data_IF_782943635214
#
_entry.id   IF_782943635214
#
_cell.length_a   1.000
_cell.length_b   1.000
_cell.length_c   1.000
_cell.angle_alpha   90.00
_cell.angle_beta   90.00
_cell.angle_gamma   90.00
#
_symmetry.space_group_name_H-M   'P 1'
#
loop_
_entity.id
_entity.type
_entity.pdbx_description
1 polymer ?
#
# COMPACT_ATOMS: atom_id res chain seq x y z
N UNK A 1 -1.70 -38.68 -9.39
CA UNK A 1 -2.54 -37.89 -8.87
C UNK A 1 -1.71 -36.47 -8.36
N UNK A 2 -2.12 -35.10 -8.62
CA UNK A 2 -1.81 -34.53 -8.35
C UNK A 2 -1.37 -34.37 -6.80
N UNK A 3 0.09 -34.37 -6.76
CA UNK A 3 0.59 -33.70 -5.20
C UNK A 3 -0.60 -32.81 -4.33
N UNK A 4 -0.44 -32.85 -3.49
CA UNK A 4 -1.25 -32.32 -2.16
C UNK A 4 -0.37 -30.77 -1.90
N UNK A 5 -0.70 -29.99 -2.15
CA UNK A 5 -0.04 -28.29 -1.16
C UNK A 5 -0.07 -28.04 -0.24
N UNK A 6 0.60 -28.22 0.40
CA UNK A 6 0.32 -27.49 2.07
C UNK A 6 -0.55 -26.17 1.72
N UNK A 7 0.51 -25.12 1.46
CA UNK A 7 -0.57 -23.63 1.18
C UNK A 7 -0.55 -23.32 -0.24
N UNK A 8 -1.37 -22.72 -0.99
CA UNK A 8 -1.80 -21.80 -1.58
C UNK A 8 -2.33 -20.20 -1.72
N UNK A 9 -1.72 -19.28 -1.74
CA UNK A 9 -1.97 -17.85 -1.76
C UNK A 9 -2.36 -17.81 -3.21
N UNK A 10 -3.40 -16.94 -2.86
CA UNK A 10 -4.06 -15.99 -4.25
C UNK A 10 -3.84 -14.84 -4.31
N UNK A 11 -3.18 -14.41 -5.29
CA UNK A 11 -2.09 -12.77 -5.09
C UNK A 11 -0.97 -12.68 -4.48
N UNK A 12 -0.22 -12.43 -5.44
CA UNK A 12 1.39 -12.08 -5.17
C UNK A 12 1.53 -10.77 -4.52
N UNK A 13 0.36 -9.85 -4.41
CA UNK A 13 0.53 -8.52 -3.99
C UNK A 13 1.12 -8.21 -2.50
N UNK A 14 0.68 -6.57 -1.64
CA UNK A 14 1.72 -6.86 -0.56
C UNK A 14 1.48 -7.58 0.46
N UNK A 15 -0.22 -8.09 0.34
CA UNK A 15 -0.67 -8.63 1.63
C UNK A 15 -0.06 -10.32 1.09
N UNK A 16 -0.24 -10.61 0.36
CA UNK A 16 0.03 -12.23 -0.18
C UNK A 16 1.43 -12.60 0.14
N UNK A 17 2.58 -11.44 -0.72
CA UNK A 17 3.67 -11.52 -1.26
C UNK A 17 4.60 -11.60 0.38
N UNK A 18 4.08 -10.73 1.37
CA UNK A 18 4.26 -10.81 2.91
C UNK A 18 4.27 -11.78 3.28
N UNK A 19 2.39 -12.73 3.50
CA UNK A 19 2.65 -13.61 4.36
C UNK A 19 3.51 -14.98 3.28
N UNK A 20 3.75 -14.92 1.93
CA UNK A 20 4.36 -16.26 1.65
C UNK A 20 5.73 -15.64 2.43
N UNK A 21 6.72 -14.76 2.07
CA UNK A 21 7.87 -14.84 2.98
C UNK A 21 8.55 -14.99 4.27
N UNK A 22 6.75 -14.64 4.74
CA UNK A 22 7.18 -15.27 6.25
C UNK A 22 6.80 -16.60 6.78
N UNK A 23 5.56 -17.17 6.17
CA UNK A 23 5.55 -18.61 5.89
C UNK A 23 6.88 -19.57 5.56
N UNK A 24 7.63 -18.52 4.40
CA UNK A 24 8.94 -19.09 3.87
C UNK A 24 9.97 -19.01 5.02
N UNK A 25 9.94 -18.19 5.72
CA UNK A 25 10.67 -18.28 7.16
C UNK A 25 10.51 -19.03 8.16
N UNK A 26 9.37 -19.38 8.17
CA UNK A 26 8.89 -20.50 9.23
C UNK A 26 9.17 -22.03 8.76
N UNK A 27 9.48 -22.11 7.71
CA UNK A 27 9.72 -23.18 6.65
C UNK A 27 8.24 -23.93 6.27
N UNK A 28 7.39 -22.98 5.90
CA UNK A 28 6.55 -23.51 5.34
C UNK A 28 6.63 -23.11 4.09
N UNK A 29 6.29 -24.38 3.09
CA UNK A 29 6.41 -23.88 1.28
C UNK A 29 5.19 -23.19 1.11
N UNK A 30 4.75 -22.17 0.61
CA UNK A 30 3.45 -22.16 0.01
C UNK A 30 3.78 -21.68 -1.71
N UNK A 31 2.84 -21.96 -2.50
CA UNK A 31 2.67 -21.63 -3.97
C UNK A 31 1.64 -20.42 -3.22
N UNK A 32 2.35 -19.48 -4.58
CA UNK A 32 1.46 -18.10 -4.75
C UNK A 32 1.25 -17.87 -6.04
N UNK A 33 -0.09 -17.70 -6.39
CA UNK A 33 -0.78 -17.62 -7.62
C UNK A 33 -0.55 -15.86 -7.92
N UNK A 34 -0.48 -15.07 -8.83
CA UNK A 34 -0.59 -13.87 -8.97
C UNK A 34 -1.47 -13.60 -10.67
N UNK A 35 -2.06 -12.90 -10.99
CA UNK A 35 -2.80 -12.95 -11.93
C UNK A 35 -2.06 -11.66 -13.11
N UNK A 36 -1.25 -11.24 -12.23
CA UNK A 36 -0.26 -9.57 -12.52
C UNK A 36 1.38 -10.67 -13.18
N UNK A 37 1.93 -9.80 -14.10
CA UNK A 37 2.99 -10.03 -14.40
C UNK A 37 4.01 -9.41 -13.35
N UNK A 38 5.12 -9.83 -12.98
CA UNK A 38 6.50 -9.69 -12.49
C UNK A 38 6.62 -8.05 -13.53
N UNK A 39 6.22 -7.09 -11.97
CA UNK A 39 6.51 -5.94 -12.23
C UNK A 39 7.90 -5.42 -12.82
N UNK A 40 8.51 -4.62 -13.57
CA UNK A 40 9.44 -4.01 -14.19
C UNK A 40 9.87 -2.81 -13.33
N UNK A 41 10.62 -3.44 -12.87
CA UNK A 41 11.58 -2.96 -11.43
C UNK A 41 11.91 -1.05 -11.82
N UNK A 42 12.79 -1.05 -13.13
CA UNK A 42 13.46 -0.03 -13.19
C UNK A 42 12.10 1.25 -13.58
N UNK A 43 10.94 0.78 -14.75
CA UNK A 43 10.00 1.56 -14.86
C UNK A 43 9.41 1.60 -14.15
N UNK A 44 8.66 1.24 -13.20
CA UNK A 44 8.06 0.84 -11.78
C UNK A 44 8.46 2.10 -10.76
N UNK A 45 9.91 2.18 -10.18
CA UNK A 45 10.95 3.10 -9.61
C UNK A 45 11.23 4.74 -10.31
N UNK A 46 10.96 4.50 -11.31
CA UNK A 46 11.42 5.55 -12.35
C UNK A 46 10.37 6.59 -12.14
N UNK A 47 9.41 6.13 -11.85
CA UNK A 47 7.85 6.99 -11.67
C UNK A 47 7.32 7.32 -9.76
N UNK A 48 7.25 8.19 -9.37
CA UNK A 48 6.78 8.88 -8.41
C UNK A 48 4.89 8.26 -8.22
N UNK A 49 4.35 7.20 -7.14
CA UNK A 49 3.25 7.26 -6.72
C UNK A 49 2.26 8.02 -6.10
N UNK A 50 1.81 8.94 -6.18
CA UNK A 50 1.17 9.81 -5.50
C UNK A 50 0.56 9.16 -4.35
N UNK A 51 0.35 8.08 -4.10
CA UNK A 51 -0.05 7.33 -2.81
C UNK A 51 1.11 6.91 -1.98
N UNK A 52 0.85 6.66 -0.65
CA UNK A 52 1.87 6.65 0.36
C UNK A 52 0.97 5.50 1.56
N UNK A 53 1.82 4.81 1.73
CA UNK A 53 1.10 3.66 2.61
C UNK A 53 2.28 4.32 4.75
N UNK A 54 1.07 4.83 5.72
CA UNK A 54 2.06 5.07 6.74
C UNK A 54 2.09 3.59 7.16
N UNK A 55 3.81 3.03 6.92
CA UNK A 55 3.85 1.99 7.98
C UNK A 55 3.94 2.26 9.30
N UNK A 56 3.71 1.58 10.09
CA UNK A 56 3.68 1.54 11.68
C UNK A 56 5.28 0.76 11.70
N UNK A 57 5.81 0.64 12.85
CA UNK A 57 7.10 0.34 13.57
C UNK A 57 6.74 -1.16 13.51
N UNK A 58 5.49 -1.69 13.92
CA UNK A 58 5.35 -3.33 13.84
C UNK A 58 5.49 -3.99 12.37
N UNK A 59 4.74 -3.32 11.55
CA UNK A 59 4.99 -3.43 10.20
C UNK A 59 6.48 -3.86 9.09
N UNK A 60 7.12 -2.36 9.48
CA UNK A 60 8.33 -2.28 9.30
C UNK A 60 8.93 -3.25 10.01
N UNK A 61 8.90 -3.94 11.48
CA UNK A 61 9.82 -4.97 11.90
C UNK A 61 9.22 -6.33 10.90
N UNK A 62 8.02 -6.41 10.78
CA UNK A 62 7.82 -7.76 10.08
C UNK A 62 8.36 -7.55 8.54
N UNK A 63 8.72 -6.87 7.60
CA UNK A 63 9.15 -6.31 6.47
C UNK A 63 11.03 -6.89 6.45
N UNK A 64 11.82 -6.32 8.17
CA UNK A 64 13.17 -6.42 8.50
C UNK A 64 13.07 -7.97 8.34
N UNK A 65 12.19 -8.68 9.09
CA UNK A 65 12.30 -10.43 9.65
C UNK A 65 12.71 -11.15 8.11
N UNK A 66 11.93 -10.46 7.11
CA UNK A 66 12.07 -11.61 5.55
C UNK A 66 13.13 -10.34 4.80
N UNK A 67 13.89 -9.28 5.20
CA UNK A 67 15.22 -8.70 4.43
C UNK A 67 14.40 -7.86 3.47
N UNK A 68 12.93 -7.32 3.43
CA UNK A 68 12.34 -6.56 2.28
C UNK A 68 12.82 -5.03 2.99
N UNK A 69 12.77 -4.61 4.02
CA UNK A 69 12.80 -3.56 4.24
C UNK A 69 14.09 -2.58 4.15
N UNK A 70 14.85 -3.60 3.98
CA UNK A 70 16.80 -3.06 3.39
C UNK A 70 16.37 -2.62 1.95
N UNK A 71 15.49 -3.51 1.40
CA UNK A 71 15.78 -3.45 -0.01
C UNK A 71 15.09 -2.03 -0.70
N UNK A 72 14.55 -1.67 0.33
CA UNK A 72 13.12 -0.13 -0.36
C UNK A 72 13.90 0.67 -1.19
N UNK A 73 14.01 1.01 -2.43
CA UNK A 73 14.33 1.63 -2.68
C UNK A 73 14.67 2.93 -2.10
N UNK A 74 13.20 3.56 -2.01
CA UNK A 74 12.91 4.97 -1.35
C UNK A 74 11.89 4.30 -0.14
N UNK A 75 12.23 5.73 1.05
CA UNK A 75 11.15 5.88 1.74
C UNK A 75 11.56 7.27 2.54
N UNK A 76 10.50 7.43 3.51
CA UNK A 76 10.40 8.73 4.23
C UNK A 76 9.94 8.69 5.36
N UNK A 77 10.69 8.47 6.60
CA UNK A 77 10.48 8.29 8.11
C UNK A 77 9.60 9.54 8.46
N UNK A 78 8.92 9.42 9.97
CA UNK A 78 8.33 10.77 9.97
C UNK A 78 8.16 10.39 11.49
N UNK A 79 8.36 11.53 12.36
CA UNK A 79 8.39 11.71 14.05
C UNK A 79 7.52 12.41 14.46
N UNK A 80 6.54 12.50 13.43
CA UNK A 80 5.28 14.16 14.07
C UNK A 80 3.62 13.56 13.74
N UNK A 81 3.37 13.63 13.95
CA UNK A 81 1.71 13.88 13.23
C UNK A 81 1.17 14.79 14.07
N UNK A 82 0.32 15.49 13.05
CA UNK A 82 -0.72 16.88 13.41
C UNK A 82 -2.00 16.70 12.66
N UNK A 83 -2.77 16.43 13.77
CA UNK A 83 -4.34 16.69 13.26
C UNK A 83 -5.29 17.43 13.94
N UNK A 84 -5.61 18.57 13.27
CA UNK A 84 -6.36 19.74 13.90
C UNK A 84 -7.83 19.88 12.66
N UNK A 85 -8.84 20.63 13.36
CA UNK A 85 -9.85 20.95 12.97
C UNK A 85 -9.85 22.56 12.57
N UNK A 86 -10.46 23.12 11.10
CA UNK A 86 -10.20 24.33 10.68
C UNK A 86 -10.90 25.24 11.32
N UNK A 87 -12.03 25.27 11.55
CA UNK A 87 -13.01 25.65 12.30
C UNK A 87 -13.02 25.51 13.81
N UNK A 88 -12.40 24.52 14.48
CA UNK A 88 -12.29 24.33 15.62
C UNK A 88 -11.27 24.71 16.36
N UNK A 89 -11.04 24.60 17.84
CA UNK A 89 -10.09 24.58 18.41
C UNK A 89 -9.40 23.40 19.12
N UNK A 90 -10.12 22.27 17.94
CA UNK A 90 -9.06 20.70 18.33
C UNK A 90 -8.16 20.90 17.83
N UNK A 91 -6.89 20.56 18.46
CA UNK A 91 -5.60 19.81 17.77
C UNK A 91 -5.06 18.91 18.35
N UNK A 92 -4.67 17.65 18.18
CA UNK A 92 -3.69 16.65 18.62
C UNK A 92 -2.27 16.66 17.95
N UNK A 93 -1.32 16.66 18.83
CA UNK A 93 0.08 16.51 18.13
C UNK A 93 0.50 15.20 18.73
N UNK A 94 0.83 13.96 17.91
CA UNK A 94 1.73 13.13 18.43
C UNK A 94 3.28 13.21 17.76
N UNK A 95 4.23 12.62 18.46
CA UNK A 95 5.72 13.15 18.28
C UNK A 95 6.25 14.07 18.24
N UNK A 96 6.74 14.49 17.71
CA UNK A 96 7.37 16.33 17.51
C UNK A 96 7.65 16.29 15.50
N UNK A 97 7.92 17.25 15.38
CA UNK A 97 9.29 17.69 14.46
C UNK A 97 10.41 17.60 14.28
N UNK A 98 10.69 17.34 13.88
CA UNK A 98 12.49 17.62 13.28
C UNK A 98 13.33 18.56 12.12
N UNK A 99 13.76 18.91 12.44
CA UNK A 99 14.83 19.38 11.39
C UNK A 99 15.75 18.08 10.79
N UNK A 100 15.97 17.12 11.18
CA UNK A 100 17.04 15.97 10.55
C UNK A 100 16.11 14.65 10.43
N UNK A 101 16.56 13.63 9.31
CA UNK A 101 16.05 12.90 9.40
C UNK A 101 15.52 11.92 10.60
N UNK A 102 14.58 11.41 11.28
CA UNK A 102 14.86 10.77 12.08
C UNK A 102 15.40 9.68 11.96
N UNK A 103 16.16 9.31 13.36
CA UNK A 103 16.44 7.75 13.26
C UNK A 103 15.60 6.82 14.01
N UNK A 104 15.43 5.67 13.60
CA UNK A 104 14.53 4.36 13.58
C UNK A 104 13.89 4.37 14.97
N UNK A 105 13.91 4.64 16.08
CA UNK A 105 13.67 4.58 17.20
C UNK A 105 12.91 5.99 17.12
N UNK A 106 12.92 7.17 16.69
CA UNK A 106 12.84 8.58 16.76
C UNK A 106 11.05 8.29 16.35
N UNK A 107 11.17 7.60 14.85
CA UNK A 107 10.56 7.61 14.02
C UNK A 107 9.08 7.56 14.65
N UNK A 108 7.91 7.33 14.36
CA UNK A 108 6.36 6.87 14.45
C UNK A 108 6.23 6.10 13.56
N UNK A 109 6.69 5.77 12.15
CA UNK A 109 6.51 5.04 11.36
C UNK A 109 7.37 5.63 9.72
N UNK A 110 7.27 5.06 8.99
CA UNK A 110 7.72 5.53 7.31
C UNK A 110 6.39 5.39 6.39
N UNK A 111 6.44 6.35 5.47
CA UNK A 111 5.24 6.27 4.45
C UNK A 111 6.39 5.94 3.51
N UNK A 112 5.67 4.60 2.74
CA UNK A 112 6.36 3.88 1.42
C UNK A 112 5.24 3.78 0.20
N UNK A 113 5.97 4.74 -1.07
CA UNK A 113 4.77 4.48 -2.06
C UNK A 113 4.66 2.40 -2.15
N UNK A 114 3.28 2.17 -2.62
CA UNK A 114 2.77 0.85 -2.51
C UNK A 114 3.62 0.08 -3.54
N UNK A 115 3.66 0.98 -4.97
CA UNK A 115 4.70 0.57 -5.97
C UNK A 115 6.34 0.04 -5.56
N UNK A 116 6.80 1.05 -4.97
CA UNK A 116 8.38 0.89 -3.98
C UNK A 116 8.67 -0.79 -3.51
N UNK A 117 6.85 -0.86 -2.55
CA UNK A 117 6.53 -1.83 -0.97
C UNK A 117 6.51 -3.11 -2.51
N UNK A 118 6.18 -2.76 -3.02
CA UNK A 118 5.45 -3.54 -4.27
C UNK A 118 6.66 -4.79 -4.88
N UNK A 119 7.50 -3.52 -5.43
CA UNK A 119 8.54 -4.39 -6.05
C UNK A 119 9.96 -4.85 -5.26
N UNK A 120 10.11 -4.27 -3.87
CA UNK A 120 10.89 -5.21 -3.33
C UNK A 120 10.31 -6.52 -2.54
N UNK A 121 9.14 -6.56 -2.17
CA UNK A 121 8.76 -7.48 -2.19
C UNK A 121 8.30 -8.98 -2.82
N UNK A 122 8.17 -8.52 -4.72
CA UNK A 122 7.90 -9.39 -5.64
C UNK A 122 9.49 -9.69 -6.04
N UNK A 123 10.53 -9.07 -5.59
CA UNK A 123 12.15 -9.50 -6.15
C UNK A 123 12.32 -10.46 -5.05
N UNK A 124 12.03 -10.04 -3.70
CA UNK A 124 12.47 -11.03 -2.22
C UNK A 124 11.51 -12.61 -2.87
N UNK A 125 10.25 -12.66 -3.31
CA UNK A 125 9.49 -13.69 -3.35
C UNK A 125 10.01 -14.39 -4.43
N UNK A 126 10.45 -13.76 -5.33
CA UNK A 126 11.38 -14.49 -6.69
C UNK A 126 13.05 -15.06 -6.42
N UNK A 127 13.52 -14.79 -5.39
CA UNK A 127 14.50 -14.83 -4.79
C UNK A 127 14.52 -16.13 -3.48
N UNK A 128 13.38 -16.20 -3.18
CA UNK A 128 13.09 -16.98 -1.46
C UNK A 128 11.92 -18.39 -2.07
N UNK A 129 10.92 -17.50 -3.08
CA UNK A 129 10.06 -18.60 -2.82
C UNK A 129 10.56 -20.09 -4.13
N UNK A 130 10.07 -21.10 -3.92
CA UNK A 130 10.13 -22.56 -5.02
C UNK A 130 9.20 -22.28 -5.71
N UNK A 131 8.09 -21.62 -5.39
CA UNK A 131 7.10 -21.21 -6.43
C UNK A 131 6.06 -20.48 -6.32
N UNK A 132 6.43 -19.48 -7.41
CA UNK A 132 5.31 -18.07 -7.38
C UNK A 132 5.62 -18.08 -8.84
N UNK A 133 4.03 -18.08 -9.25
CA UNK A 133 3.61 -18.02 -10.71
C UNK A 133 2.92 -16.79 -10.57
N UNK A 134 3.50 -16.18 -11.85
CA UNK A 134 2.63 -14.66 -12.55
C UNK A 134 2.05 -15.12 -13.70
N UNK A 135 0.59 -14.28 -14.01
CA UNK A 135 0.10 -14.00 -15.36
C UNK A 135 -0.65 -15.46 -15.03
N UNK A 136 -0.96 -15.80 -13.67
CA UNK A 136 -1.76 -16.91 -13.52
C UNK A 136 -3.14 -17.31 -13.42
N UNK A 137 -4.53 -16.95 -14.02
CA UNK A 137 -5.81 -16.93 -13.86
C UNK A 137 -6.29 -17.67 -13.43
N UNK A 138 -6.96 -17.73 -11.64
CA UNK A 138 -7.83 -18.68 -11.20
C UNK A 138 -9.24 -18.48 -11.63
N UNK A 139 -9.64 -19.88 -12.47
CA UNK A 139 -11.08 -19.96 -12.52
C UNK A 139 -12.12 -20.54 -12.13
N UNK A 140 -11.98 -21.59 -11.11
CA UNK A 140 -12.33 -21.90 -9.98
C UNK A 140 -11.92 -22.62 -8.86
N UNK A 141 -12.54 -22.74 -8.09
CA UNK A 141 -12.44 -22.91 -6.84
C UNK A 141 -13.76 -23.70 -5.66
N UNK A 142 -12.81 -25.15 -5.29
CA UNK A 142 -14.29 -26.27 -4.57
C UNK A 142 -13.43 -26.11 -3.63
N UNK A 143 -14.50 -26.54 -2.47
CA UNK A 143 -14.23 -27.05 -1.29
C UNK A 143 -14.21 -28.46 -1.47
N UNK A 144 -12.62 -29.68 -1.06
CA UNK A 144 -12.93 -31.01 -1.32
C UNK A 144 -12.37 -31.48 0.29
N UNK A 145 -12.54 -32.67 0.26
CA UNK A 145 -12.90 -33.45 2.02
C UNK A 145 -11.10 -32.85 2.59
N UNK A 146 -10.13 -33.05 2.16
CA UNK A 146 -9.41 -32.51 2.49
C UNK A 146 -8.48 -31.06 2.57
N UNK A 147 -9.40 -30.35 1.58
CA UNK A 147 -8.42 -28.77 1.40
C UNK A 147 -9.39 -28.14 0.39
N UNK A 148 -8.81 -27.69 -0.63
CA UNK A 148 -9.84 -26.98 -2.03
C UNK A 148 -9.05 -27.44 -3.07
N UNK A 149 -9.93 -27.13 -4.08
CA UNK A 149 -8.77 -27.67 -5.72
C UNK A 149 -9.30 -26.57 -6.38
N UNK A 150 -8.16 -26.10 -6.77
CA UNK A 150 -8.00 -24.83 -7.96
C UNK A 150 -8.04 -24.92 -8.77
N UNK A 151 -8.63 -24.49 -9.89
CA UNK A 151 -8.45 -24.53 -11.31
C UNK A 151 -8.08 -23.21 -12.13
N UNK A 152 -6.93 -23.41 -12.67
CA UNK A 152 -6.24 -22.26 -13.50
C UNK A 152 -6.82 -22.48 -14.76
N UNK A 153 -6.55 -21.19 -15.44
CA UNK A 153 -7.36 -20.95 -16.77
C UNK A 153 -7.12 -21.37 -17.71
N UNK A 154 -5.50 -22.13 -17.91
CA UNK A 154 -4.99 -23.16 -18.58
C UNK A 154 -4.99 -24.58 -18.43
N UNK A 155 -5.76 -24.75 -17.50
CA UNK A 155 -6.19 -25.79 -17.90
C UNK A 155 -5.73 -26.65 -16.21
N UNK A 156 -4.83 -26.52 -15.98
CA UNK A 156 -4.59 -27.30 -14.59
C UNK A 156 -4.35 -26.97 -13.30
N UNK A 157 -5.08 -27.89 -12.63
CA UNK A 157 -5.69 -28.38 -11.12
C UNK A 157 -4.72 -28.58 -10.19
N UNK A 158 -4.66 -27.64 -9.33
CA UNK A 158 -3.93 -27.55 -7.94
C UNK A 158 -4.73 -28.40 -6.77
N UNK A 159 -4.38 -28.83 -5.90
CA UNK A 159 -5.25 -28.83 -4.42
C UNK A 159 -4.18 -28.81 -3.41
N UNK A 160 -4.94 -28.38 -1.95
CA UNK A 160 -3.89 -27.80 -1.65
C UNK A 160 -4.88 -28.37 -0.37
N UNK A 161 -4.32 -28.25 0.95
CA UNK A 161 -4.54 -27.99 2.70
C UNK A 161 -4.96 -26.74 2.61
N UNK A 162 -4.82 -25.78 2.49
CA UNK A 162 -5.12 -24.45 3.06
C UNK A 162 -4.87 -23.60 1.42
N UNK A 163 -6.03 -22.81 1.84
CA UNK A 163 -5.97 -21.86 0.69
C UNK A 163 -6.12 -19.98 1.34
N UNK A 164 -5.45 -19.15 0.85
CA UNK A 164 -5.19 -17.83 1.48
C UNK A 164 -5.53 -17.07 -0.03
N UNK A 165 -6.24 -16.24 0.33
CA UNK A 165 -7.41 -15.06 -0.63
C UNK A 165 -6.36 -14.01 0.21
N UNK A 166 -5.57 -13.49 -1.28
CA UNK A 166 -4.96 -12.17 -0.90
C UNK A 166 -5.03 -11.02 -2.21
N UNK A 167 -6.26 -11.57 -2.75
CA UNK A 167 -6.38 -10.86 -4.35
C UNK A 167 -7.17 -10.05 -4.83
N UNK A 168 -7.39 -8.79 -3.18
CA UNK A 168 -7.79 -7.88 -3.07
C UNK A 168 -9.04 -7.25 -2.66
N UNK A 169 -9.58 -6.13 -3.07
CA UNK A 169 -11.15 -5.81 -2.78
C UNK A 169 -12.21 -6.86 -3.32
N UNK A 170 -11.60 -7.25 -4.91
CA UNK A 170 -12.88 -7.66 -5.41
C UNK A 170 -12.55 -9.35 -5.54
N UNK A 171 -11.93 -9.91 -4.19
CA UNK A 171 -11.28 -11.14 -4.28
C UNK A 171 -12.62 -12.30 -4.13
N UNK A 172 -12.04 -12.76 -5.75
CA UNK A 172 -12.63 -14.20 -6.77
C UNK A 172 -12.60 -15.24 -5.37
N UNK A 173 -11.31 -15.15 -4.48
CA UNK A 173 -11.82 -16.20 -3.68
C UNK A 173 -12.44 -16.47 -2.34
N UNK A 174 -12.77 -15.19 -2.23
CA UNK A 174 -13.57 -14.62 -0.97
C UNK A 174 -15.71 -15.15 -1.27
N UNK A 175 -15.12 -15.01 -2.72
CA UNK A 175 -16.86 -15.26 -3.71
C UNK A 175 -17.02 -17.08 -3.76
N UNK A 176 -15.99 -17.49 -3.83
CA UNK A 176 -15.71 -19.03 -4.08
C UNK A 176 -16.09 -19.65 -2.95
N UNK A 177 -15.73 -18.69 -1.59
CA UNK A 177 -15.51 -19.78 -0.63
C UNK A 177 -17.07 -19.29 0.47
N UNK A 178 -17.98 -18.67 -0.70
CA UNK A 178 -19.17 -17.77 -0.06
C UNK A 178 -18.50 -16.87 1.42
N UNK A 179 -18.03 -16.33 1.41
CA UNK A 179 -17.94 -15.25 2.36
C UNK A 179 -18.33 -14.11 2.28
N UNK A 180 -19.14 -13.98 2.79
CA UNK A 180 -20.50 -12.35 2.52
C UNK A 180 -19.54 -11.35 2.79
N UNK A 181 -19.87 -10.24 1.95
CA UNK A 181 -19.20 -8.96 2.04
C UNK A 181 -20.05 -8.06 2.44
N UNK A 182 -20.29 -7.33 3.34
CA UNK A 182 -21.43 -5.71 3.51
C UNK A 182 -20.07 -4.65 3.40
N UNK A 183 -21.01 -3.83 2.58
CA UNK A 183 -20.57 -2.77 1.69
C UNK A 183 -21.36 -1.65 2.33
N UNK A 184 -20.63 -0.83 3.31
CA UNK A 184 -21.38 0.70 3.35
C UNK A 184 -20.57 1.75 2.68
N UNK A 185 -21.42 2.29 1.85
CA UNK A 185 -20.86 3.43 0.60
C UNK A 185 -21.17 4.66 1.51
N UNK A 186 -20.17 5.64 1.76
CA UNK A 186 -20.07 6.68 2.40
C UNK A 186 -20.10 8.17 1.37
N UNK A 187 -20.64 7.40 0.39
CA UNK A 187 -20.77 8.58 -0.70
C UNK A 187 -19.41 9.56 -0.70
N UNK A 188 -18.10 9.29 -0.67
CA UNK A 188 -17.09 10.30 -0.84
C UNK A 188 -15.86 9.19 -1.78
N UNK A 189 -15.15 10.13 -2.31
CA UNK A 189 -14.03 9.65 -3.17
C UNK A 189 -12.86 10.51 -2.36
N UNK A 190 -12.04 10.20 -2.60
CA UNK A 190 -10.50 10.97 -2.10
C UNK A 190 -9.41 11.01 -3.37
N UNK A 191 -9.41 12.28 -3.53
CA UNK A 191 -8.27 12.42 -4.61
C UNK A 191 -6.75 12.73 -3.92
N UNK A 192 -6.10 11.46 -4.87
CA UNK A 192 -4.77 11.72 -4.02
C UNK A 192 -3.41 12.10 -5.12
N UNK A 193 -2.35 12.98 -5.00
CA UNK A 193 -1.74 13.34 -5.88
C UNK A 193 -0.12 14.00 -5.13
N UNK A 194 0.59 14.21 -5.57
CA UNK A 194 2.01 14.43 -5.21
C UNK A 194 2.59 15.88 -5.24
N UNK A 195 2.46 16.42 -4.62
CA UNK A 195 3.14 17.99 -4.59
C UNK A 195 4.34 18.53 -4.30
N UNK A 196 4.70 19.29 -4.60
CA UNK A 196 6.92 19.80 -4.16
C UNK A 196 5.91 21.22 -3.72
N UNK A 197 6.41 21.19 -2.24
CA UNK A 197 6.57 22.56 -1.83
C UNK A 197 8.37 22.79 -1.52
N UNK A 198 8.01 24.15 -1.08
CA UNK A 198 9.61 25.30 -1.01
C UNK A 198 9.85 24.87 0.14
N UNK A 199 8.72 25.00 1.28
CA UNK A 199 9.10 24.44 3.00
C UNK A 199 9.50 22.80 3.34
N UNK A 200 9.94 23.15 4.37
CA UNK A 200 10.24 21.84 4.63
C UNK A 200 8.78 21.56 5.35
N UNK A 201 8.88 19.71 5.23
CA UNK A 201 7.90 19.12 5.96
C UNK A 201 8.02 18.49 7.29
N UNK A 202 9.61 19.35 8.03
CA UNK A 202 10.12 19.06 9.16
C UNK A 202 9.31 16.97 9.51
N UNK A 203 9.53 16.02 8.38
CA UNK A 203 8.84 14.60 9.20
C UNK A 203 7.88 14.52 9.45
N UNK A 204 6.43 15.98 9.78
CA UNK A 204 5.52 15.21 10.10
C UNK A 204 4.17 15.25 9.14
N UNK A 205 3.83 13.94 9.59
CA UNK A 205 2.11 13.84 8.81
C UNK A 205 1.35 14.99 9.33
N UNK A 206 0.56 15.44 8.19
CA UNK A 206 -0.43 16.51 8.95
C UNK A 206 -2.15 16.37 8.09
N UNK A 207 -2.72 16.67 9.28
CA UNK A 207 -4.09 15.96 8.63
C UNK A 207 -5.07 17.48 9.05
N UNK A 208 -6.17 18.37 8.00
CA UNK A 208 -6.95 18.94 8.63
C UNK A 208 -8.20 18.32 8.39
N UNK A 209 -9.03 18.79 9.55
CA UNK A 209 -10.58 18.35 9.20
C UNK A 209 -11.63 19.41 8.47
N UNK A 210 -11.60 19.68 7.32
CA UNK A 210 -12.35 20.31 6.71
C UNK A 210 -14.25 20.01 6.63
N UNK A 211 -15.01 21.02 6.62
CA UNK A 211 -16.20 20.79 6.31
C UNK A 211 -16.62 20.03 5.35
N UNK A 212 -15.33 19.98 4.28
CA UNK A 212 -15.80 18.79 3.01
C UNK A 212 -15.29 17.62 3.36
N UNK A 213 -14.73 17.47 4.16
CA UNK A 213 -13.76 16.11 4.68
C UNK A 213 -12.37 16.43 4.96
N UNK A 214 -11.64 15.16 5.11
CA UNK A 214 -10.19 15.06 5.65
C UNK A 214 -9.55 15.89 4.46
N UNK A 215 -8.29 16.30 4.84
CA UNK A 215 -7.02 17.04 3.80
C UNK A 215 -6.13 16.26 4.69
N UNK A 216 -5.14 15.24 4.00
CA UNK A 216 -3.84 15.27 4.56
C UNK A 216 -2.55 15.29 3.86
N UNK A 217 -1.49 15.99 4.10
CA UNK A 217 -0.44 16.14 3.74
C UNK A 217 0.48 15.07 4.24
N UNK A 218 0.99 14.26 3.59
CA UNK A 218 2.12 13.10 4.08
C UNK A 218 3.50 13.42 3.60
N UNK A 219 4.34 13.29 4.36
CA UNK A 219 5.96 13.42 3.86
C UNK A 219 6.55 12.19 2.76
N UNK A 220 7.19 12.63 1.96
CA UNK A 220 7.42 11.43 0.71
C UNK A 220 8.33 11.53 0.20
N UNK A 221 9.64 10.46 -0.10
CA UNK A 221 10.55 10.41 -0.69
C UNK A 221 10.52 11.17 -2.11
N UNK A 222 12.17 11.98 -1.99
CA UNK A 222 11.83 12.21 -3.64
C UNK A 222 12.31 11.27 -4.30
N UNK A 223 12.50 11.39 -6.11
CA UNK A 223 13.27 10.56 -7.01
C UNK A 223 14.69 10.72 -7.01
N UNK A 224 14.94 12.01 -7.06
CA UNK A 224 16.49 12.86 -6.88
C UNK A 224 16.63 13.42 -5.35
N UNK A 225 17.41 12.70 -4.74
CA UNK A 225 18.12 13.25 -3.58
C UNK A 225 18.45 14.76 -3.17
N UNK A 226 18.81 15.14 -4.44
CA UNK A 226 19.58 16.09 -4.81
C UNK A 226 18.44 17.67 -4.86
N UNK A 227 17.63 17.30 -5.51
CA UNK A 227 16.27 17.85 -6.02
C UNK A 227 15.78 19.00 -4.59
N UNK A 228 15.99 20.13 -4.99
CA UNK A 228 15.54 21.32 -4.34
C UNK A 228 13.68 21.12 -4.20
N UNK A 229 13.49 21.08 -3.12
CA UNK A 229 12.08 20.93 -2.11
C UNK A 229 12.02 19.93 -1.82
N UNK A 230 11.04 19.84 -1.15
CA UNK A 230 9.68 18.49 -0.30
C UNK A 230 8.57 18.34 -0.80
N UNK A 231 8.62 16.57 -0.81
CA UNK A 231 7.37 16.51 -1.51
C UNK A 231 6.72 15.96 -0.83
N UNK A 232 5.74 15.53 -1.17
CA UNK A 232 4.46 15.06 0.27
C UNK A 232 3.19 14.65 -0.66
N UNK A 233 2.57 13.52 -0.55
CA UNK A 233 1.53 13.37 -1.01
C UNK A 233 0.59 13.99 -0.23
N UNK A 234 -0.78 14.16 -1.47
CA UNK A 234 -1.98 14.88 -0.50
C UNK A 234 -2.91 13.91 -0.78
N UNK A 235 -3.81 13.49 0.21
CA UNK A 235 -4.69 12.85 0.30
C UNK A 235 -6.11 13.53 0.61
N UNK A 236 -7.08 13.94 -0.37
CA UNK A 236 -8.26 14.86 0.30
C UNK A 236 -9.75 14.12 0.20
N UNK A 237 -9.97 13.74 0.72
CA UNK A 237 -11.37 12.98 0.60
C UNK A 237 -12.63 14.19 0.45
N UNK A 238 -13.50 13.73 -0.37
CA UNK A 238 -14.31 14.69 -0.28
C UNK A 238 -15.91 13.79 -0.94
N UNK A 239 -16.78 14.44 -0.98
CA UNK A 239 -17.80 14.11 -1.14
C UNK A 239 -17.83 13.66 -2.86
N UNK A 240 -18.86 12.54 -3.44
CA UNK A 240 -18.64 12.35 -4.28
C UNK A 240 -19.02 13.19 -5.68
N UNK A 241 -20.07 14.72 -5.59
CA UNK A 241 -20.04 15.78 -6.16
C UNK A 241 -19.24 16.57 -6.24
N UNK A 242 -18.49 16.76 -5.15
CA UNK A 242 -16.94 17.83 -4.90
C UNK A 242 -15.62 17.01 -5.15
N UNK A 243 -15.74 15.28 -5.69
CA UNK A 243 -14.39 14.57 -6.01
C UNK A 243 -14.55 14.95 -7.46
N UNK A 244 -15.35 14.66 -8.31
CA UNK A 244 -15.98 15.00 -9.82
C UNK A 244 -15.71 16.65 -10.19
N UNK A 245 -15.69 17.67 -9.83
CA UNK A 245 -15.37 19.07 -9.71
C UNK A 245 -13.84 18.91 -9.76
N UNK A 246 -13.58 18.10 -8.44
CA UNK A 246 -12.06 18.90 -8.19
C UNK A 246 -11.10 17.99 -9.15
N UNK A 247 -11.46 16.72 -9.49
CA UNK A 247 -10.62 15.89 -10.21
C UNK A 247 -10.86 16.29 -11.70
N UNK A 248 -11.41 17.30 -12.33
CA UNK A 248 -11.63 17.94 -13.55
C UNK A 248 -10.78 19.72 -13.68
N UNK A 249 -10.58 19.53 -12.27
CA UNK A 249 -9.14 21.14 -12.17
C UNK A 249 -8.46 20.90 -12.39
N UNK A 250 -7.74 22.11 -13.74
CA UNK A 250 -6.55 22.18 -14.19
C UNK A 250 -5.39 21.79 -13.06
N UNK A 251 -4.31 21.65 -13.23
CA UNK A 251 -3.33 21.63 -11.96
C UNK A 251 -2.92 22.69 -11.27
N UNK A 252 -2.81 23.77 -12.10
CA UNK A 252 -3.02 25.26 -12.12
C UNK A 252 -3.86 25.57 -10.48
N UNK A 253 -5.51 25.14 -10.74
CA UNK A 253 -6.48 25.50 -10.30
C UNK A 253 -6.34 24.66 -9.40
N UNK A 254 -5.97 23.73 -9.12
CA UNK A 254 -6.40 22.35 -7.72
C UNK A 254 -4.67 22.48 -6.54
N UNK A 255 -3.70 23.37 -7.49
CA UNK A 255 -2.89 24.25 -6.63
C UNK A 255 -3.58 25.28 -5.84
N UNK A 256 -4.42 26.26 -6.53
CA UNK A 256 -4.44 27.29 -5.76
C UNK A 256 -5.60 26.59 -4.87
N UNK A 257 -6.36 25.79 -4.97
CA UNK A 257 -7.57 25.55 -3.96
C UNK A 257 -6.53 24.72 -2.73
N UNK A 258 -5.55 23.78 -3.00
CA UNK A 258 -4.75 23.73 -2.13
C UNK A 258 -4.29 24.47 -1.31
N UNK A 259 -3.84 25.74 -1.62
CA UNK A 259 -2.89 27.17 -1.22
C UNK A 259 -3.95 27.60 -0.41
N UNK A 260 -5.55 27.69 -0.77
CA UNK A 260 -6.38 28.39 0.16
C UNK A 260 -6.83 28.05 1.22
N UNK A 261 -6.64 26.54 1.40
CA UNK A 261 -7.05 25.79 2.70
C UNK A 261 -5.51 25.79 3.52
N UNK A 262 -4.91 25.64 2.96
CA UNK A 262 -3.17 25.74 3.90
C UNK A 262 -2.79 27.27 4.30
N UNK A 263 -3.41 27.76 4.93
CA UNK A 263 -2.71 28.91 5.60
C UNK A 263 -1.46 28.30 6.62
N UNK A 264 -1.05 27.50 6.36
CA UNK A 264 -0.09 27.49 6.91
C UNK A 264 0.80 28.67 7.07
#
# INVERSE_FOLDING_TARGET
MSEMLDVVIVGGGLVGGLTALLLAQDGVQATVLDAAPVLDQDKTLAVMNPRVLALSQATIHLLKTVDVWNDLARQMPYSGMQVWNKNGYGEINFGHASEQQPQSDQALGSMVEPSVLNVAIQQKMLQQLNDYRTQVKVIRIEQIPQGWSIQLADGTTLKTKLLIGADGANSFVREQAYIDLDVLDYKQAAISCAIKTTQPNHYVARQIFLPTGPLAYLPMASLDPQENGYWQSIVWTLPDDYADEYSALSDQDFRIRCQAVNRL
#
